data_IF_190593720827
#
_entry.id   IF_190593720827
#
_cell.length_a   1.000
_cell.length_b   1.000
_cell.length_c   1.000
_cell.angle_alpha   90.00
_cell.angle_beta   90.00
_cell.angle_gamma   90.00
#
_symmetry.space_group_name_H-M   'P 1'
#
loop_
_entity.id
_entity.type
_entity.pdbx_description
1 polymer ?
#
# COMPACT_ATOMS: atom_id res chain seq x y z
N UNK A 1 11.87 1.66 -25.79
CA UNK A 1 10.52 2.56 -26.06
C UNK A 1 10.58 3.61 -24.04
N UNK A 2 10.58 4.67 -24.80
CA UNK A 2 10.46 5.39 -23.44
C UNK A 2 9.23 5.52 -23.35
N UNK A 3 8.32 5.00 -22.72
CA UNK A 3 7.06 5.36 -22.37
C UNK A 3 7.23 6.58 -21.21
N UNK A 4 6.17 7.98 -22.63
CA UNK A 4 6.25 8.80 -21.18
C UNK A 4 4.92 9.07 -20.88
N UNK A 5 5.24 9.12 -19.16
CA UNK A 5 4.83 9.12 -18.46
C UNK A 5 3.52 9.67 -18.42
N UNK A 6 2.13 10.04 -18.26
CA UNK A 6 1.66 10.78 -18.65
C UNK A 6 1.33 10.91 -16.55
N UNK A 7 1.10 12.65 -16.46
CA UNK A 7 1.32 12.92 -15.17
C UNK A 7 -0.43 12.48 -14.58
N UNK A 8 -1.45 12.83 -15.35
CA UNK A 8 -2.91 12.42 -15.07
C UNK A 8 -2.65 10.77 -15.09
N UNK A 9 -2.57 9.90 -15.35
CA UNK A 9 -2.38 8.39 -14.52
C UNK A 9 -1.54 8.43 -14.06
N UNK A 10 -0.29 8.86 -13.37
CA UNK A 10 0.58 8.65 -12.45
C UNK A 10 -0.13 9.20 -11.06
N UNK A 11 -0.89 10.28 -10.66
CA UNK A 11 -1.65 10.67 -9.37
C UNK A 11 -2.97 9.93 -9.43
N UNK A 12 -3.54 9.15 -10.56
CA UNK A 12 -4.59 8.25 -10.99
C UNK A 12 -4.06 7.47 -10.27
N UNK A 13 -3.05 6.38 -10.46
CA UNK A 13 -2.41 5.11 -10.02
C UNK A 13 -1.72 5.17 -8.57
N UNK A 14 -0.89 6.41 -8.14
CA UNK A 14 -0.94 6.64 -6.74
C UNK A 14 -2.09 6.79 -6.00
N UNK A 15 -3.29 7.46 -6.11
CA UNK A 15 -4.35 7.79 -5.36
C UNK A 15 -4.80 6.23 -5.29
N UNK A 16 -4.83 5.23 -6.54
CA UNK A 16 -5.62 3.93 -6.55
C UNK A 16 -5.25 2.73 -5.14
N UNK A 17 -3.32 3.16 -5.29
CA UNK A 17 -2.80 2.37 -4.64
C UNK A 17 -2.96 3.00 -2.81
N UNK A 18 -2.83 4.29 -2.10
CA UNK A 18 -3.42 4.39 -1.56
C UNK A 18 -4.27 4.38 -1.08
N UNK A 19 -5.50 4.43 -1.02
CA UNK A 19 -7.02 4.11 -1.70
C UNK A 19 -7.09 2.63 -1.05
N UNK A 20 -6.23 1.56 -1.66
CA UNK A 20 -6.21 0.62 -1.52
C UNK A 20 -5.91 0.12 -0.10
N UNK A 21 -4.99 0.43 0.21
CA UNK A 21 -4.24 0.55 1.74
C UNK A 21 -4.80 0.71 2.75
N UNK A 22 -5.94 2.22 2.70
CA UNK A 22 -6.97 3.15 3.14
C UNK A 22 -7.46 1.81 3.81
N UNK A 23 -8.55 1.28 2.54
CA UNK A 23 -9.43 0.38 3.17
C UNK A 23 -9.08 -0.58 3.32
N UNK A 24 -7.89 -1.73 3.03
CA UNK A 24 -7.16 -2.56 3.95
C UNK A 24 -7.50 -2.28 5.14
N UNK A 25 -6.51 -1.13 5.67
CA UNK A 25 -6.46 -0.61 7.19
C UNK A 25 -7.77 -0.71 7.73
N UNK A 26 -8.86 -0.09 7.46
CA UNK A 26 -10.31 -0.29 7.71
C UNK A 26 -10.43 -0.91 8.06
N UNK A 27 -10.55 -2.66 7.37
CA UNK A 27 -10.73 -3.64 7.82
C UNK A 27 -9.77 -4.50 8.68
N UNK A 28 -8.37 -4.28 8.91
CA UNK A 28 -7.33 -4.70 9.54
C UNK A 28 -7.23 -4.22 10.69
N UNK A 29 -6.70 -3.15 11.02
CA UNK A 29 -6.20 -2.15 11.92
C UNK A 29 -6.57 -2.95 13.87
N UNK A 30 -8.08 -3.13 13.48
CA UNK A 30 -8.49 -3.61 14.89
C UNK A 30 -7.89 -4.48 15.38
N UNK A 31 -7.83 -5.55 14.50
CA UNK A 31 -7.27 -6.82 14.80
C UNK A 31 -5.65 -6.53 14.74
N UNK A 32 -4.99 -6.23 13.78
CA UNK A 32 -3.37 -6.11 13.69
C UNK A 32 -2.98 -5.26 14.91
N UNK A 33 -3.89 -4.03 15.30
CA UNK A 33 -3.05 -3.71 16.74
C UNK A 33 -2.97 -4.16 17.65
N UNK A 34 -4.49 -5.03 17.90
CA UNK A 34 -4.01 -5.93 18.79
C UNK A 34 -3.18 -7.00 18.92
N UNK A 35 -3.22 -7.98 18.31
CA UNK A 35 -2.10 -8.53 17.76
C UNK A 35 -0.55 -8.05 18.10
N UNK A 36 -0.12 -6.59 17.42
CA UNK A 36 0.82 -6.14 17.34
C UNK A 36 1.21 -5.53 19.09
N UNK A 37 0.61 -5.10 19.64
CA UNK A 37 0.50 -5.08 21.26
C UNK A 37 0.88 -6.72 21.98
N UNK A 38 0.36 -7.32 21.66
CA UNK A 38 0.85 -8.89 22.69
C UNK A 38 1.92 -9.49 21.95
N UNK A 39 2.39 -8.91 20.85
CA UNK A 39 3.26 -9.57 20.54
C UNK A 39 4.70 -8.93 20.47
N UNK A 40 4.53 -7.85 21.13
CA UNK A 40 5.65 -6.79 21.07
C UNK A 40 6.57 -6.43 19.55
N UNK A 41 6.10 -6.66 18.62
CA UNK A 41 6.60 -6.41 17.55
C UNK A 41 6.80 -5.33 17.16
N UNK A 42 8.12 -4.74 15.99
CA UNK A 42 8.66 -3.64 16.39
C UNK A 42 8.08 -3.03 14.87
N UNK A 43 7.79 -4.29 14.01
CA UNK A 43 7.34 -4.15 12.37
C UNK A 43 6.37 -4.61 12.46
N UNK A 44 5.53 -4.18 11.42
CA UNK A 44 4.44 -4.96 10.91
C UNK A 44 4.72 -5.46 9.42
N UNK A 45 4.46 -6.32 8.39
CA UNK A 45 4.80 -6.76 7.14
C UNK A 45 3.07 -7.13 6.89
N UNK A 46 2.71 -5.97 5.42
CA UNK A 46 1.67 -6.04 4.75
C UNK A 46 2.05 -6.88 3.18
N UNK A 47 1.23 -7.97 3.45
CA UNK A 47 1.26 -8.78 2.03
C UNK A 47 0.53 -7.97 0.67
N UNK A 48 0.86 -7.89 -0.81
CA UNK A 48 0.60 -7.01 -1.17
C UNK A 48 -0.91 -7.81 -1.92
N UNK A 49 -1.00 -8.61 -1.67
CA UNK A 49 -2.35 -9.91 -1.81
C UNK A 49 -3.40 -9.15 -0.28
N UNK A 50 -2.73 -8.98 0.29
CA UNK A 50 -4.11 -7.77 1.24
C UNK A 50 -4.46 -6.79 0.69
N UNK A 51 -3.81 -6.06 -0.44
CA UNK A 51 -4.01 -4.92 -0.94
C UNK A 51 -5.01 -4.72 -2.24
N UNK A 52 -4.33 -6.44 -2.52
CA UNK A 52 -5.22 -6.60 -3.90
C UNK A 52 -6.56 -6.79 -3.25
N UNK A 53 -6.99 -7.50 -2.53
CA UNK A 53 -8.29 -7.99 -1.95
C UNK A 53 -9.34 -6.38 -1.47
N UNK A 54 -8.19 -5.64 -1.31
CA UNK A 54 -9.47 -4.00 -1.44
C UNK A 54 -8.94 -2.90 -2.23
N UNK A 55 -8.27 -3.33 -3.33
CA UNK A 55 -8.63 -2.59 -4.24
C UNK A 55 -9.49 -2.39 -5.10
N UNK A 56 -10.09 -0.98 -5.31
CA UNK A 56 -10.64 -0.62 -6.82
C UNK A 56 -10.29 -0.39 -7.82
N UNK A 57 -10.64 -1.26 -8.97
CA UNK A 57 -10.31 -1.04 -9.87
C UNK A 57 -10.52 0.56 -10.45
N UNK A 58 -10.00 0.63 -11.55
CA UNK A 58 -10.46 2.38 -12.93
C UNK A 58 -10.25 1.69 -13.69
N UNK A 59 -10.93 2.86 -14.88
CA UNK A 59 -10.64 2.40 -16.14
C UNK A 59 -9.30 1.88 -17.14
N UNK A 60 -8.42 2.98 -16.34
CA UNK A 60 -6.81 3.32 -16.93
C UNK A 60 -6.47 1.91 -15.86
N UNK A 61 -6.95 1.77 -14.42
CA UNK A 61 -5.69 0.82 -13.50
C UNK A 61 -6.63 -0.55 -13.28
N UNK A 62 -7.36 -1.65 -13.99
CA UNK A 62 -8.28 -2.45 -13.35
C UNK A 62 -8.10 -3.06 -12.51
N UNK A 63 -6.69 -3.24 -12.12
CA UNK A 63 -6.01 -3.96 -11.33
C UNK A 63 -4.58 -3.40 -10.57
N UNK A 64 -4.61 -4.22 -9.52
CA UNK A 64 -3.87 -3.30 -8.41
C UNK A 64 -2.08 -3.51 -8.70
N UNK A 65 -2.07 -4.13 -9.88
CA UNK A 65 -0.59 -4.72 -10.10
C UNK A 65 -0.08 -3.81 -11.04
N UNK A 66 -1.70 -3.65 -12.21
CA UNK A 66 -1.13 -2.46 -13.06
C UNK A 66 -0.79 -1.04 -12.56
N UNK A 67 -1.33 -0.45 -11.77
CA UNK A 67 -1.46 0.74 -11.22
C UNK A 67 0.41 0.65 -10.36
N UNK A 68 0.49 -0.32 -9.81
CA UNK A 68 1.92 -0.44 -8.91
C UNK A 68 2.69 -0.73 -9.89
N UNK A 69 2.46 -1.35 -11.02
CA UNK A 69 3.68 -1.52 -12.41
C UNK A 69 4.04 0.13 -12.91
N UNK A 70 2.90 0.80 -13.01
CA UNK A 70 2.53 2.06 -13.53
C UNK A 70 3.51 2.75 -12.86
N UNK A 71 3.12 3.06 -11.85
CA UNK A 71 3.46 3.98 -10.85
C UNK A 71 5.24 3.71 -10.33
N UNK A 72 5.54 2.55 -10.38
CA UNK A 72 7.03 1.83 -10.10
C UNK A 72 7.71 1.97 -11.21
N UNK A 73 7.20 2.15 -12.80
CA UNK A 73 8.06 2.73 -13.88
C UNK A 73 8.30 4.18 -14.06
N UNK A 74 7.10 5.08 -13.79
CA UNK A 74 7.29 6.23 -13.88
C UNK A 74 7.90 7.22 -12.46
N UNK A 75 7.45 6.83 -11.41
CA UNK A 75 7.91 7.90 -10.36
C UNK A 75 8.84 7.21 -9.22
N UNK A 76 9.20 6.18 -9.90
CA UNK A 76 10.54 4.95 -8.96
C UNK A 76 9.77 4.09 -7.85
N UNK A 77 10.13 3.15 -7.23
CA UNK A 77 9.90 2.32 -6.08
C UNK A 77 9.99 3.33 -4.90
N UNK A 78 11.26 4.14 -4.75
CA UNK A 78 11.20 4.81 -3.41
C UNK A 78 9.75 6.96 -3.33
N UNK A 79 9.18 6.50 -4.65
CA UNK A 79 8.32 7.54 -4.17
C UNK A 79 6.29 6.64 -3.85
N UNK A 80 6.99 5.41 -4.57
CA UNK A 80 5.40 4.37 -4.12
C UNK A 80 5.82 4.26 -2.50
N UNK A 81 7.36 3.81 -2.21
CA UNK A 81 7.35 3.45 -0.76
C UNK A 81 7.03 4.55 0.32
N UNK A 82 7.47 6.11 -0.07
CA UNK A 82 7.43 7.33 0.87
C UNK A 82 5.92 7.72 0.81
N UNK A 83 5.17 7.13 -0.46
CA UNK A 83 3.16 7.17 -0.26
C UNK A 83 2.79 6.27 0.28
N UNK A 84 3.33 5.11 0.70
CA UNK A 84 2.70 4.38 1.52
C UNK A 84 3.25 4.18 2.87
N UNK A 85 4.10 4.69 2.73
CA UNK A 85 4.83 5.10 4.19
C UNK A 85 5.29 4.21 5.10
N UNK A 86 5.97 3.49 3.92
CA UNK A 86 6.77 1.95 5.05
C UNK A 86 7.83 1.55 3.28
N UNK A 87 8.38 0.33 3.48
CA UNK A 87 9.82 0.15 2.45
C UNK A 87 8.69 -1.27 1.77
N UNK A 88 8.80 -0.90 0.95
CA UNK A 88 8.40 -2.33 -0.13
C UNK A 88 9.50 -3.13 -0.44
N UNK A 89 9.69 -4.52 -0.28
CA UNK A 89 10.40 -5.29 -0.06
C UNK A 89 9.86 -6.46 -0.83
N UNK A 90 10.11 -7.62 -1.53
CA UNK A 90 10.30 -8.68 -2.03
C UNK A 90 10.23 -9.97 -0.92
N UNK A 91 9.01 -10.29 -1.43
CA UNK A 91 8.57 -11.81 -0.21
C UNK A 91 6.37 -12.22 -0.17
N UNK A 92 6.17 -12.66 0.26
CA UNK A 92 5.07 -12.60 0.78
C UNK A 92 4.64 -13.62 -0.09
N UNK A 93 3.73 -13.99 -0.42
CA UNK A 93 2.93 -14.69 -1.63
C UNK A 93 2.48 -14.10 -3.01
N UNK A 94 2.21 -13.04 -2.64
CA UNK A 94 2.29 -12.20 -4.20
C UNK A 94 3.64 -11.76 -4.18
N UNK A 95 4.47 -11.85 -3.81
CA UNK A 95 6.18 -11.50 -4.22
C UNK A 95 6.61 -10.29 -3.77
N UNK A 96 5.38 -9.56 -3.26
CA UNK A 96 6.18 -8.20 -2.58
C UNK A 96 5.22 -7.91 -1.47
N UNK A 97 5.43 -7.10 -0.27
CA UNK A 97 5.17 -6.55 0.96
C UNK A 97 5.85 -5.31 1.30
N UNK A 98 4.52 -4.52 1.53
CA UNK A 98 5.24 -3.20 2.44
C UNK A 98 5.44 -3.64 4.28
N UNK A 99 6.93 -3.15 4.54
CA UNK A 99 7.33 -2.72 5.75
C UNK A 99 6.95 -1.84 6.53
N UNK A 100 6.15 -1.92 7.53
CA UNK A 100 5.92 -0.77 8.32
C UNK A 100 6.33 -1.01 10.04
N UNK A 101 6.87 -0.09 10.44
CA UNK A 101 7.22 0.19 11.64
C UNK A 101 5.92 0.44 12.09
N UNK A 102 6.02 0.01 13.79
CA UNK A 102 5.04 -0.09 14.12
C UNK A 102 4.00 1.67 14.48
N UNK A 103 4.28 2.43 15.05
CA UNK A 103 4.56 3.88 15.39
C UNK A 103 3.84 4.57 13.81
N UNK A 104 4.30 3.88 12.63
CA UNK A 104 3.21 4.29 11.70
C UNK A 104 2.51 3.73 11.14
N UNK A 105 2.61 2.24 11.83
CA UNK A 105 1.19 1.45 11.60
C UNK A 105 -0.25 2.16 12.10
N UNK A 106 0.29 2.12 13.67
CA UNK A 106 -0.15 2.96 14.64
C UNK A 106 -1.03 4.69 14.22
N UNK A 107 -0.33 5.23 13.61
CA UNK A 107 -0.54 6.37 13.17
C UNK A 107 -1.70 6.36 12.01
N UNK A 108 -1.72 5.84 10.96
CA UNK A 108 -2.31 5.11 10.19
C UNK A 108 -3.83 4.70 10.93
N UNK A 109 -3.47 3.93 11.01
CA UNK A 109 -4.68 3.59 11.75
C UNK A 109 -5.63 4.15 12.48
N UNK A 110 -4.80 5.10 13.27
CA UNK A 110 -5.31 6.16 14.34
C UNK A 110 -6.43 7.21 12.81
N UNK A 111 -5.95 7.33 11.99
CA UNK A 111 -5.97 8.21 10.76
C UNK A 111 -7.47 7.64 10.08
N UNK A 112 -7.41 6.30 9.76
CA UNK A 112 -8.79 5.21 9.33
C UNK A 112 -9.92 5.72 10.10
N UNK A 113 -9.24 5.32 11.31
CA UNK A 113 -10.73 4.66 12.19
C UNK A 113 -11.46 6.14 12.72
N UNK A 114 -10.87 7.39 12.39
CA UNK A 114 -11.52 8.42 12.88
C UNK A 114 -12.63 8.83 11.98
N UNK A 115 -12.27 8.43 10.20
CA UNK A 115 -13.19 8.67 9.72
C UNK A 115 -14.41 7.95 9.57
#
# INVERSE_FOLDING_TARGET
MSTKCRDDLVKEALDSIRSALAEYLKASCRRSLTMVTLTGQKRLRIDFYGLYSYYKGTENFPRFEDAYGYATQCVGLATVSQLLEGAISEGGESGHQLVLSIEKFESMCKEVLKQ
#
